data_IF_746703316625
#
_entry.id   IF_746703316625
#
_cell.length_a   1.000
_cell.length_b   1.000
_cell.length_c   1.000
_cell.angle_alpha   90.00
_cell.angle_beta   90.00
_cell.angle_gamma   90.00
#
_symmetry.space_group_name_H-M   'P 1'
#
loop_
_entity.id
_entity.type
_entity.pdbx_description
1 polymer ?
#
# COMPACT_ATOMS: atom_id res chain seq x y z
N UNK A 1 -6.35 -35.63 -8.06
CA UNK A 1 -7.19 -34.58 -8.38
C UNK A 1 -5.77 -33.63 -8.34
N UNK A 2 -5.24 -33.51 -9.48
CA UNK A 2 -3.62 -32.47 -9.77
C UNK A 2 -4.20 -31.31 -8.71
N UNK A 3 -3.50 -31.13 -8.19
CA UNK A 3 -3.59 -29.72 -7.02
C UNK A 3 -2.62 -28.75 -7.93
N UNK A 4 -3.37 -27.68 -8.56
CA UNK A 4 -2.27 -26.35 -9.24
C UNK A 4 -1.19 -26.32 -8.47
N UNK A 5 -0.46 -26.55 -8.47
CA UNK A 5 1.07 -26.16 -8.39
C UNK A 5 1.02 -24.76 -7.85
N UNK A 6 0.56 -23.97 -7.28
CA UNK A 6 0.76 -22.10 -6.95
C UNK A 6 2.17 -22.05 -7.45
N UNK A 7 2.35 -21.35 -8.31
CA UNK A 7 4.01 -20.82 -8.57
C UNK A 7 4.33 -20.28 -7.02
N UNK A 8 5.63 -20.39 -6.73
CA UNK A 8 6.51 -19.82 -5.28
C UNK A 8 5.70 -21.03 -4.24
N UNK A 9 5.47 -22.30 -4.46
CA UNK A 9 5.24 -23.38 -3.28
C UNK A 9 4.43 -23.07 -2.17
N UNK A 10 4.39 -23.96 -0.78
CA UNK A 10 3.67 -23.52 0.16
C UNK A 10 3.61 -22.67 1.21
N UNK A 11 4.25 -22.02 0.99
CA UNK A 11 4.44 -20.74 2.14
C UNK A 11 3.59 -19.69 1.69
N UNK A 12 2.91 -18.85 2.73
CA UNK A 12 2.29 -17.61 2.31
C UNK A 12 2.84 -16.54 1.48
N UNK A 13 4.05 -16.16 1.86
CA UNK A 13 4.63 -15.65 0.96
C UNK A 13 5.05 -15.55 -0.52
N UNK A 14 4.96 -16.92 -0.69
CA UNK A 14 4.96 -17.51 -1.85
C UNK A 14 4.12 -17.76 -2.73
N UNK A 15 2.41 -17.45 -2.32
CA UNK A 15 1.42 -17.69 -2.58
C UNK A 15 1.21 -16.56 -3.23
N UNK A 16 1.82 -15.28 -2.88
CA UNK A 16 1.66 -13.72 -3.40
C UNK A 16 3.01 -13.58 -4.42
N UNK A 17 4.11 -13.55 -4.03
CA UNK A 17 5.12 -13.11 -4.69
C UNK A 17 5.37 -13.99 -6.01
N UNK A 18 4.79 -16.10 -5.66
CA UNK A 18 5.62 -16.45 -7.01
C UNK A 18 4.38 -16.16 -8.17
N UNK A 19 3.48 -15.85 -8.65
CA UNK A 19 2.65 -15.59 -9.38
C UNK A 19 3.09 -14.30 -10.26
N UNK A 20 3.10 -13.15 -8.74
CA UNK A 20 3.34 -11.63 -9.38
C UNK A 20 4.77 -11.74 -9.63
N UNK A 21 5.83 -12.79 -9.52
CA UNK A 21 7.45 -12.75 -10.27
C UNK A 21 7.25 -13.07 -11.22
N UNK A 22 6.16 -14.37 -11.47
CA UNK A 22 5.88 -14.47 -12.96
C UNK A 22 5.61 -13.72 -13.71
N UNK A 23 4.92 -13.22 -13.66
CA UNK A 23 4.12 -11.91 -14.33
C UNK A 23 4.86 -11.05 -14.81
N UNK A 24 6.06 -10.56 -14.07
CA UNK A 24 7.46 -9.76 -13.76
C UNK A 24 7.78 -10.17 -14.93
N UNK A 25 8.60 -11.61 -14.93
CA UNK A 25 9.74 -11.97 -15.42
C UNK A 25 9.27 -11.96 -17.06
N UNK A 26 7.31 -12.15 -17.23
CA UNK A 26 6.78 -12.28 -18.58
C UNK A 26 6.57 -10.97 -19.09
N UNK A 27 6.99 -9.85 -18.55
CA UNK A 27 6.26 -8.47 -19.01
C UNK A 27 7.76 -7.74 -19.00
N UNK A 28 8.50 -8.56 -18.39
CA UNK A 28 10.14 -7.64 -18.17
C UNK A 28 11.04 -7.24 -20.01
N UNK A 29 11.27 -7.00 -20.50
CA UNK A 29 11.92 -6.86 -21.85
C UNK A 29 13.57 -7.04 -21.48
N UNK A 30 13.89 -8.57 -21.63
CA UNK A 30 15.01 -9.13 -21.28
C UNK A 30 16.12 -8.95 -21.50
N UNK A 31 16.21 -7.86 -22.50
CA UNK A 31 17.62 -7.58 -23.17
C UNK A 31 18.12 -6.31 -22.10
N UNK A 32 16.82 -5.80 -21.83
CA UNK A 32 16.96 -4.04 -20.66
C UNK A 32 17.39 -4.54 -19.52
N UNK A 33 16.76 -5.86 -18.86
CA UNK A 33 16.68 -5.89 -17.22
C UNK A 33 17.11 -7.18 -16.97
N UNK A 34 18.33 -8.31 -17.47
CA UNK A 34 18.03 -8.93 -17.44
C UNK A 34 18.83 -9.81 -15.97
N UNK A 35 19.23 -8.62 -14.86
CA UNK A 35 19.58 -8.76 -13.45
C UNK A 35 18.08 -8.79 -12.92
N UNK A 36 16.85 -8.22 -13.17
CA UNK A 36 15.60 -8.25 -12.76
C UNK A 36 15.00 -9.45 -13.07
N UNK A 37 15.11 -9.83 -14.07
CA UNK A 37 14.71 -11.02 -14.25
C UNK A 37 15.53 -12.74 -13.69
N UNK A 38 16.71 -12.22 -13.31
CA UNK A 38 17.70 -13.46 -13.23
C UNK A 38 17.28 -13.52 -11.13
N UNK A 39 17.04 -12.09 -10.50
CA UNK A 39 16.82 -11.70 -9.40
C UNK A 39 15.27 -12.39 -8.86
N UNK A 40 14.19 -12.33 -9.64
CA UNK A 40 12.89 -13.17 -9.91
C UNK A 40 13.03 -14.44 -9.63
N UNK A 41 13.72 -15.38 -10.93
CA UNK A 41 13.68 -16.47 -11.22
C UNK A 41 14.80 -17.12 -10.03
N UNK A 42 15.95 -16.40 -9.32
CA UNK A 42 16.26 -16.46 -7.81
C UNK A 42 15.70 -17.11 -6.65
N UNK A 43 14.82 -15.98 -6.60
CA UNK A 43 13.38 -15.65 -5.70
C UNK A 43 12.43 -16.83 -5.69
N UNK A 44 12.04 -17.17 -7.19
CA UNK A 44 10.98 -18.55 -7.33
C UNK A 44 12.03 -19.48 -6.55
N UNK A 45 12.87 -20.25 -7.23
CA UNK A 45 13.57 -21.23 -6.59
C UNK A 45 13.78 -21.23 -5.45
N UNK A 46 14.19 -20.05 -4.51
CA UNK A 46 14.27 -20.26 -2.99
C UNK A 46 12.93 -20.03 -2.23
N UNK A 47 11.22 -19.81 -3.38
CA UNK A 47 10.39 -19.96 -2.32
C UNK A 47 9.26 -21.22 -2.78
N UNK A 48 10.26 -22.13 -3.21
CA UNK A 48 9.85 -23.46 -3.50
C UNK A 48 10.21 -24.17 -2.36
N UNK A 49 11.15 -23.89 -1.70
CA UNK A 49 12.24 -24.59 -0.48
C UNK A 49 11.47 -24.05 0.91
N UNK A 50 10.61 -23.00 0.73
CA UNK A 50 10.07 -22.63 2.35
C UNK A 50 8.91 -22.84 2.48
N UNK A 51 8.64 -22.90 3.27
CA UNK A 51 7.17 -23.38 4.22
C UNK A 51 7.09 -22.99 5.44
N UNK A 52 5.93 -22.21 5.85
CA UNK A 52 5.58 -21.69 6.92
C UNK A 52 6.41 -21.82 8.33
N UNK A 53 7.06 -21.12 9.07
CA UNK A 53 7.14 -21.10 10.47
C UNK A 53 5.90 -20.90 11.04
N UNK A 54 5.50 -21.71 11.36
CA UNK A 54 4.05 -21.52 12.49
C UNK A 54 4.21 -20.99 13.37
N UNK A 55 5.47 -21.06 14.05
CA UNK A 55 5.72 -21.38 15.93
C UNK A 55 6.01 -19.42 15.64
N UNK A 56 6.39 -18.92 15.17
CA UNK A 56 6.84 -16.90 15.79
C UNK A 56 5.68 -15.73 15.66
N UNK A 57 4.84 -15.54 16.43
CA UNK A 57 4.19 -14.73 16.73
C UNK A 57 5.22 -12.95 17.31
N UNK A 58 6.47 -13.61 17.38
CA UNK A 58 7.21 -12.34 17.57
C UNK A 58 8.56 -12.22 17.61
N UNK A 59 8.70 -12.88 15.77
CA UNK A 59 10.35 -12.62 15.06
C UNK A 59 10.04 -11.02 14.93
N UNK A 60 10.63 -10.45 14.56
CA UNK A 60 10.90 -9.03 14.76
C UNK A 60 11.22 -8.90 12.68
N UNK A 61 11.10 -10.02 12.06
CA UNK A 61 11.11 -10.16 10.04
C UNK A 61 10.10 -9.47 9.74
N UNK A 62 10.40 -8.81 8.61
CA UNK A 62 9.38 -8.10 8.25
C UNK A 62 7.90 -9.08 6.99
N UNK A 63 8.68 -10.44 6.86
CA UNK A 63 7.65 -11.01 6.21
C UNK A 63 7.32 -11.47 7.60
N UNK A 64 6.10 -12.44 6.89
CA UNK A 64 5.18 -13.62 7.89
C UNK A 64 5.77 -15.17 7.86
N UNK A 65 6.48 -15.58 9.05
CA UNK A 65 6.98 -17.17 8.99
C UNK A 65 7.99 -16.94 8.13
N UNK A 66 9.07 -15.54 8.40
CA UNK A 66 10.36 -16.40 7.30
C UNK A 66 11.21 -15.14 8.54
N UNK A 67 12.65 -15.37 8.35
CA UNK A 67 13.65 -15.11 8.30
C UNK A 67 13.93 -13.75 8.31
N UNK A 68 14.51 -12.62 8.57
CA UNK A 68 14.68 -11.20 8.06
C UNK A 68 15.82 -11.17 6.68
N UNK A 69 16.76 -11.89 6.53
CA UNK A 69 17.29 -12.20 5.58
C UNK A 69 16.66 -12.80 4.44
N UNK A 70 16.40 -13.44 4.43
CA UNK A 70 15.01 -14.25 3.81
C UNK A 70 14.42 -13.30 3.36
N UNK A 71 13.52 -12.57 4.38
CA UNK A 71 12.34 -11.38 3.70
C UNK A 71 13.35 -10.08 2.62
N UNK A 72 14.12 -9.96 3.08
CA UNK A 72 15.14 -8.87 2.29
C UNK A 72 15.48 -9.46 0.61
N UNK A 73 15.70 -10.79 0.86
CA UNK A 73 16.39 -11.36 -0.58
C UNK A 73 14.90 -11.58 -1.19
N UNK A 74 13.85 -11.66 -0.53
CA UNK A 74 12.26 -12.20 -1.36
C UNK A 74 11.87 -10.68 -1.87
N UNK A 75 11.77 -9.61 -1.49
CA UNK A 75 11.50 -8.35 -1.45
C UNK A 75 12.45 -7.49 -2.88
N UNK A 76 13.40 -7.82 -2.67
CA UNK A 76 14.65 -7.03 -3.82
C UNK A 76 14.04 -7.18 -4.75
N UNK A 77 13.88 -8.11 -5.55
CA UNK A 77 13.31 -7.83 -6.75
C UNK A 77 11.90 -7.23 -7.22
N UNK A 78 11.00 -7.32 -6.12
CA UNK A 78 9.75 -6.45 -6.34
C UNK A 78 9.87 -5.09 -6.36
N UNK A 79 10.99 -4.65 -5.49
CA UNK A 79 11.45 -3.34 -5.43
C UNK A 79 12.54 -2.70 -6.96
N UNK A 80 13.14 -3.46 -7.29
CA UNK A 80 13.65 -3.11 -8.93
C UNK A 80 12.80 -3.53 -9.87
N UNK A 81 11.32 -4.17 -10.00
CA UNK A 81 10.23 -3.82 -10.57
C UNK A 81 10.11 -2.91 -10.78
N UNK A 82 9.79 -2.18 -9.66
CA UNK A 82 8.87 -0.56 -9.31
C UNK A 82 10.13 0.33 -10.31
N UNK A 83 11.62 -0.06 -9.45
CA UNK A 83 12.52 0.96 -9.70
C UNK A 83 12.50 1.26 -11.66
N UNK A 84 12.44 -0.01 -12.08
CA UNK A 84 12.52 -0.11 -13.83
C UNK A 84 11.49 0.94 -14.78
N UNK A 85 10.48 1.63 -14.03
CA UNK A 85 9.49 2.82 -15.13
C UNK A 85 8.80 2.22 -15.92
N UNK A 86 9.17 0.75 -16.46
CA UNK A 86 8.48 0.25 -17.31
C UNK A 86 6.78 -0.08 -16.73
N UNK A 87 5.79 1.00 -17.19
CA UNK A 87 4.49 0.45 -16.65
C UNK A 87 3.93 -1.29 -16.59
N UNK A 88 4.13 -1.91 -17.85
CA UNK A 88 3.81 -3.16 -17.98
C UNK A 88 4.72 -4.21 -16.77
N UNK A 89 5.80 -3.76 -16.07
CA UNK A 89 6.50 -4.33 -15.00
C UNK A 89 6.15 -4.02 -13.59
N UNK A 90 5.40 -2.39 -13.83
CA UNK A 90 5.29 -1.46 -12.33
C UNK A 90 4.10 -2.05 -12.16
N UNK A 91 3.52 -2.70 -12.78
CA UNK A 91 1.95 -2.66 -12.64
C UNK A 91 1.65 -4.14 -12.04
N UNK A 92 2.16 -5.39 -12.08
CA UNK A 92 2.06 -6.77 -11.53
C UNK A 92 3.17 -6.21 -10.43
N UNK A 93 3.88 -5.17 -9.61
CA UNK A 93 4.95 -5.18 -8.95
C UNK A 93 4.24 -4.64 -7.76
N UNK A 94 3.17 -3.58 -8.25
CA UNK A 94 2.09 -2.94 -7.42
C UNK A 94 1.13 -3.93 -7.14
N UNK A 95 0.94 -4.52 -7.89
CA UNK A 95 -0.58 -5.19 -7.72
C UNK A 95 -0.13 -6.14 -6.24
N UNK A 96 1.15 -6.95 -6.35
CA UNK A 96 2.21 -7.64 -5.77
C UNK A 96 2.12 -7.36 -4.19
N UNK A 97 2.79 -5.85 -3.97
CA UNK A 97 2.98 -5.00 -3.09
C UNK A 97 1.56 -4.59 -2.42
N UNK A 98 0.49 -4.57 -2.96
CA UNK A 98 -0.81 -4.29 -2.35
C UNK A 98 -0.68 -5.41 -1.67
N UNK A 99 -1.04 -6.47 -2.49
CA UNK A 99 -1.65 -7.91 -1.98
C UNK A 99 -0.56 -8.66 -0.61
N UNK A 100 0.77 -7.47 -0.60
CA UNK A 100 0.76 -8.50 0.88
C UNK A 100 0.81 -7.42 2.06
N UNK A 101 0.61 -5.92 1.62
CA UNK A 101 0.23 -5.12 2.71
C UNK A 101 -1.29 -5.84 3.29
N UNK A 102 -2.21 -6.00 2.15
CA UNK A 102 -3.72 -6.00 2.34
C UNK A 102 -4.06 -7.49 3.15
N UNK A 103 -3.03 -8.76 2.81
CA UNK A 103 -2.88 -9.82 3.48
C UNK A 103 -2.26 -9.84 4.89
N UNK A 104 -1.99 -9.16 5.30
CA UNK A 104 -0.86 -8.99 6.45
C UNK A 104 0.33 -9.85 6.80
N UNK A 105 0.82 -10.29 5.19
CA UNK A 105 1.96 -10.65 5.29
C UNK A 105 3.46 -10.14 5.30
N UNK A 106 3.46 -8.45 5.10
CA UNK A 106 4.07 -7.33 6.22
C UNK A 106 3.39 -7.32 7.00
N UNK A 107 4.61 -7.74 8.22
CA UNK A 107 4.04 -7.00 9.74
C UNK A 107 5.34 -7.39 9.78
N UNK A 108 5.22 -6.35 11.76
CA UNK A 108 6.17 -6.44 12.66
C UNK A 108 7.08 -5.48 12.47
N UNK A 109 7.06 -4.68 11.42
CA UNK A 109 8.10 -3.65 10.70
C UNK A 109 7.93 -2.38 11.40
N UNK A 110 8.73 -1.54 11.82
CA UNK A 110 8.51 -0.50 12.07
C UNK A 110 9.17 0.26 10.29
N UNK A 111 8.44 1.46 10.05
CA UNK A 111 8.83 1.74 8.58
C UNK A 111 9.43 3.38 9.50
N UNK A 112 11.05 3.39 9.90
CA UNK A 112 11.75 4.23 10.66
C UNK A 112 12.93 4.89 9.85
N UNK A 113 13.42 4.22 8.89
CA UNK A 113 14.86 4.49 7.99
C UNK A 113 14.94 4.02 6.73
N UNK A 114 15.60 5.02 6.13
CA UNK A 114 16.06 4.57 5.03
C UNK A 114 16.67 3.53 4.47
N UNK A 115 17.38 2.94 5.74
CA UNK A 115 17.88 1.49 5.36
C UNK A 115 16.83 0.53 5.54
N UNK A 116 15.19 1.16 6.38
CA UNK A 116 14.55 -0.54 6.08
C UNK A 116 13.69 -1.31 4.46
N UNK A 117 14.14 -1.91 4.00
CA UNK A 117 13.83 -2.64 3.08
C UNK A 117 11.92 -2.09 2.81
N UNK A 118 10.88 -2.34 4.00
CA UNK A 118 10.06 -1.89 4.07
C UNK A 118 9.94 -0.13 3.40
N UNK A 119 10.73 0.69 4.27
CA UNK A 119 10.87 1.92 3.20
C UNK A 119 11.03 1.95 2.30
N UNK A 120 11.96 1.25 1.76
CA UNK A 120 12.40 1.28 -0.11
C UNK A 120 11.14 0.99 -0.57
N UNK A 121 10.36 0.14 -0.46
CA UNK A 121 8.75 -0.48 -1.14
C UNK A 121 8.31 0.29 -1.18
N UNK A 122 8.18 1.40 0.04
CA UNK A 122 6.67 2.24 -0.24
C UNK A 122 8.00 3.14 -0.71
N UNK A 123 8.82 3.90 -0.66
CA UNK A 123 9.59 5.38 -1.41
C UNK A 123 9.52 4.91 -3.29
N UNK A 124 9.92 3.31 -3.57
CA UNK A 124 9.54 3.45 -4.77
C UNK A 124 8.12 3.20 -5.19
N UNK A 125 7.33 2.62 -4.40
CA UNK A 125 5.68 2.67 -4.61
C UNK A 125 5.40 4.40 -4.53
N UNK A 126 5.62 5.37 -3.77
CA UNK A 126 5.89 6.65 -3.89
C UNK A 126 5.90 7.15 -5.14
N UNK A 127 7.20 7.05 -5.69
CA UNK A 127 7.66 7.14 -6.95
C UNK A 127 7.04 6.76 -8.28
N UNK A 128 6.47 5.69 -8.36
CA UNK A 128 5.58 5.40 -9.42
C UNK A 128 4.49 6.28 -9.98
N UNK A 129 3.86 7.07 -8.74
CA UNK A 129 3.42 8.13 -9.21
C UNK A 129 3.72 9.12 -10.23
N UNK A 130 4.88 9.45 -10.06
CA UNK A 130 5.74 10.33 -11.05
C UNK A 130 5.41 9.70 -12.57
N UNK A 131 4.68 8.45 -13.07
CA UNK A 131 4.84 7.89 -14.52
C UNK A 131 4.12 8.39 -15.46
N UNK A 132 3.17 9.04 -14.90
CA UNK A 132 2.00 9.88 -15.56
C UNK A 132 0.81 9.08 -16.16
N UNK A 133 1.20 7.71 -15.23
CA UNK A 133 -0.09 6.54 -16.05
C UNK A 133 -1.22 6.48 -15.46
N UNK A 134 -2.75 7.11 -15.41
CA UNK A 134 -3.47 6.80 -14.36
C UNK A 134 -3.82 5.49 -13.71
N UNK A 135 -3.69 4.20 -14.44
CA UNK A 135 -3.55 3.17 -13.99
C UNK A 135 -2.48 2.47 -12.55
N UNK A 136 -1.33 2.99 -12.85
CA UNK A 136 -0.49 3.10 -12.01
C UNK A 136 -0.59 3.77 -10.47
N UNK A 137 -1.10 5.36 -11.23
CA UNK A 137 -1.44 5.91 -10.18
C UNK A 137 -2.84 5.41 -9.21
N UNK A 138 -3.57 4.97 -9.28
CA UNK A 138 -4.68 3.99 -8.80
C UNK A 138 -4.03 2.87 -8.14
N UNK A 139 -3.35 2.18 -8.70
CA UNK A 139 -2.40 1.28 -8.39
C UNK A 139 -1.59 1.18 -6.84
N UNK A 140 -0.95 2.85 -7.13
CA UNK A 140 0.08 3.68 -5.71
C UNK A 140 -0.83 4.08 -4.98
N UNK A 141 -2.43 4.44 -5.47
CA UNK A 141 -3.12 4.85 -4.17
C UNK A 141 -3.80 3.51 -3.74
N UNK A 142 -4.26 2.17 -3.71
CA UNK A 142 -4.24 1.20 -3.12
C UNK A 142 -3.37 0.99 -2.78
N UNK A 143 -2.10 0.17 -2.85
CA UNK A 143 -1.09 0.25 -2.10
C UNK A 143 -0.90 0.98 -0.58
N UNK A 144 -0.73 2.01 -0.99
CA UNK A 144 -0.56 2.98 0.12
C UNK A 144 -1.82 3.01 1.16
N UNK A 145 -3.24 3.00 0.44
CA UNK A 145 -3.78 2.76 1.51
C UNK A 145 -3.88 1.52 2.61
N UNK A 146 -3.89 0.15 1.84
CA UNK A 146 -3.79 -0.40 2.33
C UNK A 146 -2.31 -0.91 3.05
N UNK A 147 -1.26 0.01 3.51
CA UNK A 147 -0.43 0.00 3.92
C UNK A 147 -0.98 0.92 5.19
N UNK A 148 -1.54 1.91 4.70
CA UNK A 148 -2.00 2.37 6.05
C UNK A 148 -2.87 1.99 6.68
N UNK A 149 -3.45 0.68 6.46
CA UNK A 149 -4.77 0.39 6.71
C UNK A 149 -4.08 -0.43 7.81
N UNK A 150 -3.22 -1.19 7.24
CA UNK A 150 -2.56 -2.45 7.77
C UNK A 150 -2.59 -2.44 9.64
N UNK A 151 -2.89 -3.31 10.62
CA UNK A 151 -2.49 -3.05 12.08
C UNK A 151 -1.58 -3.51 12.22
N UNK A 152 -0.59 -4.52 11.10
CA UNK A 152 0.23 -5.39 11.29
C UNK A 152 1.60 -4.19 11.46
N UNK A 153 1.50 -3.29 10.41
CA UNK A 153 2.89 -2.12 10.49
C UNK A 153 2.96 -0.99 10.92
N UNK A 154 3.56 -0.33 11.46
CA UNK A 154 3.87 0.93 12.54
C UNK A 154 4.53 2.01 11.41
N UNK A 155 3.99 3.01 10.82
CA UNK A 155 4.57 3.76 9.72
C UNK A 155 4.33 5.17 10.79
N UNK A 156 5.76 5.17 10.60
CA UNK A 156 6.10 7.42 11.43
C UNK A 156 5.60 8.42 10.43
N UNK A 157 5.52 9.49 11.70
CA UNK A 157 5.22 10.34 10.92
C UNK A 157 5.51 10.40 10.11
N UNK A 158 7.23 11.02 9.70
CA UNK A 158 7.65 11.55 8.82
C UNK A 158 7.15 10.78 7.29
N UNK A 159 7.04 8.97 7.03
CA UNK A 159 6.94 8.57 6.11
C UNK A 159 5.21 8.74 6.04
N UNK A 160 4.48 9.07 6.72
CA UNK A 160 3.43 8.71 6.70
C UNK A 160 2.68 9.99 6.30
N UNK A 161 3.62 11.22 6.09
CA UNK A 161 3.35 12.39 6.04
C UNK A 161 3.98 12.62 4.44
N UNK A 162 4.87 11.82 4.09
CA UNK A 162 5.41 11.52 2.72
C UNK A 162 4.39 10.69 1.81
N UNK A 163 3.73 10.01 2.71
CA UNK A 163 2.41 8.32 2.26
C UNK A 163 1.24 9.83 1.81
N UNK A 164 0.70 10.37 2.49
CA UNK A 164 -0.24 11.32 2.65
C UNK A 164 -0.15 12.45 1.33
N UNK A 165 1.30 12.86 1.19
CA UNK A 165 1.66 14.05 0.13
C UNK A 165 1.80 13.27 -1.12
N UNK A 166 1.79 12.25 -1.35
CA UNK A 166 2.13 11.56 -2.27
C UNK A 166 0.58 11.20 -3.14
N UNK A 167 -0.20 10.72 -2.01
CA UNK A 167 -1.76 10.82 -2.99
C UNK A 167 -2.56 12.07 -2.95
N UNK A 168 -2.16 13.15 -1.84
CA UNK A 168 -2.54 14.73 -2.11
C UNK A 168 -1.44 15.00 -3.74
N UNK A 169 -0.38 14.90 -4.30
CA UNK A 169 0.16 15.34 -5.34
C UNK A 169 -0.45 14.47 -6.73
N UNK A 170 -1.70 13.01 -6.18
CA UNK A 170 -2.04 12.18 -7.53
C UNK A 170 -3.40 13.10 -7.38
N UNK A 171 -3.90 13.93 -6.10
CA UNK A 171 -5.63 14.03 -6.36
C UNK A 171 -4.90 15.49 -6.99
N UNK A 172 -3.84 16.53 -7.03
CA UNK A 172 -3.75 18.07 -7.57
C UNK A 172 -2.96 17.34 -9.22
N UNK A 173 -2.46 16.53 -9.43
CA UNK A 173 -2.03 16.13 -10.80
C UNK A 173 -3.23 15.27 -11.64
N UNK A 174 -3.86 14.55 -10.75
CA UNK A 174 -4.95 14.14 -11.40
C UNK A 174 -5.72 14.71 -13.09
N UNK A 175 -5.50 13.76 -13.99
CA UNK A 175 -5.99 14.00 -15.47
C UNK A 175 -7.29 13.55 -15.36
N UNK A 176 -7.91 12.92 -14.85
CA UNK A 176 -9.49 12.59 -14.86
C UNK A 176 -10.11 12.63 -13.51
N UNK A 177 -11.58 12.91 -13.58
CA UNK A 177 -11.66 13.27 -12.18
C UNK A 177 -12.57 11.75 -11.38
N UNK A 178 -12.75 10.86 -12.14
CA UNK A 178 -12.08 9.83 -11.72
C UNK A 178 -11.44 9.72 -10.50
N UNK A 179 -10.27 9.91 -11.23
CA UNK A 179 -8.42 9.73 -10.14
C UNK A 179 -8.80 10.40 -9.10
N UNK A 180 -9.17 12.00 -9.39
CA UNK A 180 -9.05 13.02 -8.38
C UNK A 180 -10.22 12.32 -7.40
N UNK A 181 -11.46 11.93 -7.24
CA UNK A 181 -12.05 11.46 -6.76
C UNK A 181 -11.77 10.08 -5.65
N UNK A 182 -10.97 9.61 -6.45
CA UNK A 182 -10.51 8.02 -5.70
C UNK A 182 -9.16 8.95 -4.49
N UNK A 183 -8.66 9.43 -5.31
CA UNK A 183 -7.59 10.07 -4.22
C UNK A 183 -7.93 10.84 -3.23
N UNK A 184 -8.58 11.82 -3.57
CA UNK A 184 -9.34 12.46 -2.40
C UNK A 184 -10.26 11.10 -1.09
N UNK A 185 -10.80 10.66 -1.82
CA UNK A 185 -11.36 9.13 -1.04
C UNK A 185 -10.40 8.61 -0.43
N UNK A 186 -9.69 8.22 -0.98
CA UNK A 186 -8.29 7.53 -0.40
C UNK A 186 -7.88 8.09 1.33
N UNK A 187 -7.51 9.87 0.64
CA UNK A 187 -6.64 10.48 1.71
C UNK A 187 -7.97 10.62 2.58
N UNK A 188 -9.19 10.83 2.46
CA UNK A 188 -10.38 10.97 3.77
C UNK A 188 -9.90 9.77 4.89
N UNK A 189 -10.27 8.17 4.15
CA UNK A 189 -10.01 7.22 4.64
C UNK A 189 -8.71 6.74 5.10
N UNK A 190 -7.52 7.44 4.68
CA UNK A 190 -6.35 7.50 5.54
C UNK A 190 -6.82 7.99 6.95
N UNK A 191 -7.34 9.27 6.69
CA UNK A 191 -7.49 10.28 7.87
C UNK A 191 -8.43 9.38 8.47
N UNK A 192 -9.70 9.04 8.33
CA UNK A 192 -10.51 8.15 9.33
C UNK A 192 -9.77 7.46 10.31
N UNK A 193 -8.90 6.26 9.00
CA UNK A 193 -7.91 5.19 10.28
C UNK A 193 -7.01 5.75 11.37
N UNK A 194 -5.75 6.72 10.92
CA UNK A 194 -5.21 7.48 12.01
C UNK A 194 -5.72 7.92 12.67
N UNK A 195 -6.92 8.95 12.64
CA UNK A 195 -7.63 9.05 13.75
C UNK A 195 -8.51 8.64 15.05
N UNK A 196 -8.93 7.71 14.18
CA UNK A 196 -9.88 6.22 14.95
C UNK A 196 -8.85 5.56 15.97
N UNK A 197 -7.65 5.02 15.37
CA UNK A 197 -6.44 4.67 15.77
C UNK A 197 -5.73 5.42 17.04
N UNK A 198 -5.80 6.84 16.92
CA UNK A 198 -5.00 7.78 17.73
C UNK A 198 -6.41 7.63 18.74
N UNK A 199 -7.57 8.34 18.98
CA UNK A 199 -8.67 7.93 19.64
C UNK A 199 -9.07 7.04 20.81
N UNK A 200 -8.75 5.69 19.88
CA UNK A 200 -9.35 4.35 20.42
C UNK A 200 -7.22 4.06 21.49
N UNK A 201 -6.73 4.68 21.04
CA UNK A 201 -5.20 4.05 21.07
C UNK A 201 -4.87 2.88 21.12
N UNK A 202 -4.98 2.38 19.57
CA UNK A 202 -4.81 1.03 19.68
C UNK A 202 -5.17 0.72 18.00
N UNK A 203 -3.91 0.52 17.28
CA UNK A 203 -4.00 -0.04 16.07
C UNK A 203 -5.03 -1.41 15.17
N UNK A 204 -5.79 -2.04 16.25
CA UNK A 204 -6.85 -2.60 16.16
C UNK A 204 -7.87 -1.92 15.76
N UNK A 205 -8.34 -0.53 16.22
CA UNK A 205 -9.28 0.30 16.36
C UNK A 205 -10.52 -0.16 15.01
N UNK A 206 -11.68 -0.29 15.01
CA UNK A 206 -12.59 -0.43 14.29
C UNK A 206 -12.97 1.24 13.46
N UNK A 207 -12.97 1.29 11.99
CA UNK A 207 -12.70 2.42 11.47
C UNK A 207 -14.56 2.04 10.58
N UNK A 208 -15.06 3.20 10.43
CA UNK A 208 -16.38 3.41 8.70
C UNK A 208 -15.71 3.30 7.84
N UNK A 209 -15.39 2.68 6.43
CA UNK A 209 -15.48 3.20 5.16
C UNK A 209 -15.98 4.21 4.75
N UNK A 210 -15.41 5.64 4.03
CA UNK A 210 -15.64 6.78 4.00
C UNK A 210 -16.92 6.50 2.41
N UNK A 211 -17.99 7.56 2.98
CA UNK A 211 -18.95 7.71 2.15
C UNK A 211 -18.73 8.61 0.94
N UNK A 212 -18.13 7.69 -0.24
CA UNK A 212 -17.63 8.87 -1.03
C UNK A 212 -18.82 9.64 -1.73
N UNK A 213 -20.25 9.57 -1.65
CA UNK A 213 -21.02 10.85 -2.20
C UNK A 213 -20.95 11.31 -0.94
N UNK A 214 -21.49 11.30 0.17
CA UNK A 214 -20.90 12.89 1.20
C UNK A 214 -19.66 13.82 1.33
N UNK A 215 -18.59 12.94 1.03
CA UNK A 215 -17.84 13.31 0.82
C UNK A 215 -17.74 14.72 -0.20
N UNK A 216 -18.03 14.07 -1.54
CA UNK A 216 -18.24 14.85 -2.17
C UNK A 216 -19.49 16.18 -2.57
N UNK A 217 -20.59 15.75 -1.86
CA UNK A 217 -21.42 17.35 -1.52
C UNK A 217 -20.72 18.23 -0.76
N UNK A 218 -19.45 18.12 -0.06
CA UNK A 218 -18.67 19.22 0.67
C UNK A 218 -17.84 19.81 -0.50
N UNK A 219 -18.02 19.60 -1.86
CA UNK A 219 -16.89 20.65 -2.04
C UNK A 219 -16.28 20.33 -4.10
N UNK A 220 -17.80 20.27 -4.85
CA UNK A 220 -18.41 21.01 -6.22
C UNK A 220 -19.07 19.87 -6.95
N UNK A 221 -19.58 20.71 -7.30
CA UNK A 221 -20.87 19.96 -8.42
C UNK A 221 -20.56 19.95 -9.62
N UNK A 222 -19.43 19.83 -10.24
CA UNK A 222 -18.97 19.64 -11.50
C UNK A 222 -18.33 18.93 -12.52
N UNK A 223 -18.43 17.72 -11.92
CA UNK A 223 -18.51 16.70 -12.87
C UNK A 223 -19.65 15.82 -12.97
N UNK A 224 -19.37 14.11 -14.04
CA UNK A 224 -19.97 13.44 -14.65
C UNK A 224 -20.18 12.26 -13.52
N UNK A 225 -21.00 12.67 -12.39
CA UNK A 225 -20.33 12.21 -10.89
C UNK A 225 -20.84 10.99 -10.36
N UNK A 226 -21.94 10.54 -10.75
CA UNK A 226 -22.54 9.15 -10.69
C UNK A 226 -21.86 8.62 -10.85
N UNK A 227 -21.36 7.77 -11.82
CA UNK A 227 -20.73 6.52 -12.26
C UNK A 227 -19.11 7.08 -11.58
N UNK A 228 -17.99 7.72 -11.61
CA UNK A 228 -16.85 8.06 -11.18
C UNK A 228 -17.01 8.04 -9.77
N UNK A 229 -18.62 7.96 -8.64
CA UNK A 229 -18.72 7.96 -7.36
C UNK A 229 -18.67 6.92 -7.12
N UNK A 230 -19.67 6.03 -7.73
CA UNK A 230 -19.61 4.80 -7.88
C UNK A 230 -18.57 3.49 -8.00
N UNK A 231 -17.35 4.28 -8.59
CA UNK A 231 -16.56 3.77 -8.91
C UNK A 231 -15.56 4.06 -8.10
N UNK A 232 -15.04 5.13 -7.34
CA UNK A 232 -14.18 5.09 -5.78
C UNK A 232 -14.86 4.85 -5.01
N UNK A 233 -16.27 4.32 -4.70
CA UNK A 233 -16.79 3.86 -3.55
C UNK A 233 -16.18 2.16 -3.96
N UNK A 234 -16.54 1.79 -4.65
CA UNK A 234 -16.14 0.18 -4.83
C UNK A 234 -14.81 0.56 -5.00
N UNK A 235 -13.72 1.20 -4.98
CA UNK A 235 -12.32 1.61 -5.16
C UNK A 235 -12.42 0.90 -3.71
N UNK A 236 -12.63 1.99 -2.78
CA UNK A 236 -12.37 2.16 -1.57
C UNK A 236 -12.82 0.95 -0.63
N UNK A 237 -13.69 0.42 -1.13
CA UNK A 237 -14.12 -0.47 -0.28
C UNK A 237 -13.70 -1.89 -0.75
N UNK A 238 -13.00 -2.00 -1.70
CA UNK A 238 -12.01 -3.11 -2.26
C UNK A 238 -10.39 -3.20 -1.70
N UNK A 239 -9.96 -2.28 -1.24
CA UNK A 239 -9.01 -1.98 -0.36
C UNK A 239 -9.21 -2.14 0.94
N UNK A 240 -10.34 -1.36 1.40
CA UNK A 240 -10.23 -1.90 2.88
C UNK A 240 -10.98 -2.93 3.08
N UNK A 241 -12.09 -3.83 2.53
CA UNK A 241 -12.19 -5.18 2.58
C UNK A 241 -11.27 -6.30 1.98
N UNK A 242 -10.26 -5.71 1.41
CA UNK A 242 -9.21 -7.26 1.32
C UNK A 242 -8.71 -7.72 1.93
N UNK A 243 -9.15 -8.84 2.46
CA UNK A 243 -8.92 -9.93 3.08
C UNK A 243 -8.93 -11.34 2.56
N UNK A 244 -7.49 -11.68 1.72
CA UNK A 244 -7.31 -13.26 1.69
C UNK A 244 -6.52 -13.59 2.45
N UNK A 245 -7.25 -14.13 2.98
CA UNK A 245 -6.40 -15.23 4.44
C UNK A 245 -5.95 -16.56 3.51
N UNK A 246 -4.48 -16.77 3.28
CA UNK A 246 -4.44 -18.07 3.13
C UNK A 246 -4.59 -19.10 3.68
N UNK A 247 -4.50 -20.23 2.84
CA UNK A 247 -5.36 -21.25 3.96
C UNK A 247 -4.18 -21.45 5.91
N UNK A 248 -4.90 -21.61 6.37
CA UNK A 248 -4.78 -21.44 8.04
C UNK A 248 -4.22 -20.51 8.45
N UNK A 249 -4.72 -19.15 8.43
CA UNK A 249 -4.41 -18.12 9.47
C UNK A 249 -5.05 -17.89 10.51
N UNK A 250 -4.14 -18.63 11.21
CA UNK A 250 -4.85 -18.02 13.12
C UNK A 250 -4.25 -16.70 13.39
N UNK A 251 -4.86 -15.54 13.13
CA UNK A 251 -4.43 -14.14 13.33
C UNK A 251 -3.82 -13.85 14.99
N UNK A 252 -2.77 -14.12 14.93
CA UNK A 252 -1.43 -13.78 16.13
C UNK A 252 -1.10 -12.10 15.66
N UNK A 253 -1.42 -11.19 16.83
CA UNK A 253 -1.54 -9.81 16.59
C UNK A 253 -1.19 -9.33 17.49
N UNK A 254 0.02 -8.42 17.27
CA UNK A 254 0.95 -7.55 18.21
C UNK A 254 -0.13 -6.58 18.88
N UNK A 255 0.01 -6.55 20.43
CA UNK A 255 -0.70 -5.48 20.69
C UNK A 255 0.47 -5.01 21.22
N UNK A 256 0.84 -4.05 20.36
CA UNK A 256 1.49 -2.29 20.70
C UNK A 256 0.99 -1.03 21.19
N UNK A 257 1.59 -0.69 22.25
CA UNK A 257 0.76 0.82 22.79
C UNK A 257 1.51 1.69 21.70
N UNK A 258 0.88 2.78 21.47
CA UNK A 258 1.33 3.77 20.53
C UNK A 258 1.78 4.96 21.17
N UNK A 259 2.57 5.13 21.04
CA UNK A 259 3.39 6.26 21.86
C UNK A 259 2.95 7.70 20.84
N UNK A 260 1.81 8.01 21.10
CA UNK A 260 0.88 8.83 20.21
C UNK A 260 0.49 10.17 20.21
N UNK A 261 1.23 10.57 21.00
CA UNK A 261 1.06 11.99 20.87
C UNK A 261 2.48 12.94 20.38
N UNK A 262 2.90 12.20 20.06
CA UNK A 262 4.25 12.99 18.75
C UNK A 262 3.34 12.47 17.19
N UNK A 263 2.43 11.66 17.24
CA UNK A 263 1.78 11.30 16.19
C UNK A 263 0.86 12.71 15.34
N UNK A 264 0.17 12.80 16.79
CA UNK A 264 -1.15 13.61 16.19
C UNK A 264 -0.72 15.36 16.35
N UNK A 265 0.70 15.20 16.60
CA UNK A 265 0.59 16.88 16.52
C UNK A 265 1.59 16.94 15.16
N UNK A 266 2.18 15.95 14.62
CA UNK A 266 2.90 15.86 13.42
C UNK A 266 1.53 16.10 11.96
N UNK A 267 0.99 14.90 12.11
CA UNK A 267 -0.72 15.00 10.85
C UNK A 267 -1.02 16.06 11.11
N UNK A 268 -1.78 16.77 12.31
CA UNK A 268 -2.46 17.55 12.67
C UNK A 268 -2.02 18.98 11.96
N UNK A 269 -0.25 19.07 11.97
CA UNK A 269 0.23 20.38 11.94
C UNK A 269 0.26 20.24 10.20
N UNK A 270 0.73 19.32 9.85
CA UNK A 270 0.92 19.18 8.25
C UNK A 270 -0.55 19.24 7.55
N UNK A 271 -1.97 18.81 8.26
CA UNK A 271 -2.76 19.04 7.51
C UNK A 271 -3.59 20.35 7.95
N UNK A 272 -3.55 20.70 8.81
CA UNK A 272 -4.16 22.48 9.10
C UNK A 272 -3.59 23.29 8.21
N UNK A 273 -2.14 23.14 8.09
CA UNK A 273 -1.01 24.06 7.48
C UNK A 273 -1.41 24.23 5.67
N UNK A 274 -1.75 22.63 5.52
CA UNK A 274 -1.66 22.53 4.16
C UNK A 274 -3.48 22.80 2.99
N UNK A 275 -4.12 21.71 4.01
CA UNK A 275 -5.69 21.47 3.80
C UNK A 275 -6.67 22.74 3.85
N UNK A 276 -6.47 23.36 5.37
CA UNK A 276 -7.66 24.29 5.07
C UNK A 276 -6.86 25.97 4.58
N UNK A 277 -5.78 25.80 4.44
CA UNK A 277 -5.18 27.27 3.62
C UNK A 277 -5.39 27.69 2.40
N UNK A 278 -5.92 25.74 1.62
CA UNK A 278 -6.58 26.01 0.17
C UNK A 278 -8.27 26.02 0.39
N UNK A 279 -8.99 25.83 1.27
CA UNK A 279 -10.22 25.79 1.74
C UNK A 279 -9.93 27.25 1.88
N UNK A 280 -9.31 28.05 2.25
CA UNK A 280 -9.32 29.52 2.22
C UNK A 280 -9.06 30.81 1.41
N UNK A 281 -7.42 29.90 0.41
CA UNK A 281 -7.26 31.05 -0.80
C UNK A 281 -7.83 30.59 -1.99
N UNK A 282 -9.12 29.39 -2.07
CA UNK A 282 -9.84 29.13 -3.51
C UNK A 282 -11.13 30.47 -2.98
N UNK A 283 -11.45 30.98 -1.92
CA UNK A 283 -12.64 31.66 -1.43
C UNK A 283 -11.92 33.55 -1.33
N UNK A 284 -10.72 33.41 -1.86
CA UNK A 284 -9.84 34.73 -1.66
C UNK A 284 -9.74 34.79 -2.85
N UNK A 285 -9.85 34.12 -4.08
CA UNK A 285 -9.44 34.50 -5.35
C UNK A 285 -10.65 34.73 -6.19
N UNK A 286 -12.04 35.36 -5.75
CA UNK A 286 -12.93 35.59 -6.35
C UNK A 286 -13.34 36.98 -5.87
N UNK A 287 -13.09 38.12 -7.56
CA UNK A 287 -13.53 39.22 -7.00
C UNK A 287 -14.99 39.38 -6.80
#
# INVERSE_FOLDING_TARGET
MSTSQTLGGASRCGWVLGPSLDKIIKNVAWRKHSHLVSACKSVLDKLESLTDDASDPGSCSPLYGLSSSDADFLLQPLIMALESRSPKVVEPALDCAFRLFSFGIIRGCEIQESSSLIYRLVDTVCKCSALGDEAIELAVLEVLLSAVRSPSVYIRGDCLVYIVKTCYNIYLGGKSGTLQICAKSVLAQMMIIVFTRVEQNSMLAEFKNVVVFELLEFADRNLNEGSSIHFSQNFINEIVDAKQSPPDSKHSLMKGKINLLMFLVLVVRVILEKMVLRSTKIYANYP
#
